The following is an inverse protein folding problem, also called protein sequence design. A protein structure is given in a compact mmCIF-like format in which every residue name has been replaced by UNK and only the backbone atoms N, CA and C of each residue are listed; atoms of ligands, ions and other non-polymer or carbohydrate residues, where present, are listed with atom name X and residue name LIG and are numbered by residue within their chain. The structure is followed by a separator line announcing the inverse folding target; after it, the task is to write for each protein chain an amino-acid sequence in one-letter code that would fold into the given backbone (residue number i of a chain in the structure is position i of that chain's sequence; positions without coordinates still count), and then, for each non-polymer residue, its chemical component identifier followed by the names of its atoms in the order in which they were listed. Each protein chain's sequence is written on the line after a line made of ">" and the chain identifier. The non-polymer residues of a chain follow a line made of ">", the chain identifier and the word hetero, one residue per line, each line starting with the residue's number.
data_IF_736795277460
#
_entry.id   IF_736795277460
#
_cell.length_a   1.000
_cell.length_b   1.000
_cell.length_c   1.000
_cell.angle_alpha   90.00
_cell.angle_beta   90.00
_cell.angle_gamma   90.00
#
_symmetry.space_group_name_H-M   'P 1'
#
loop_
_entity.id
_entity.type
_entity.pdbx_description
1 polymer ?
#
# COMPACT_ATOMS: atom_id res chain seq x y z
N UNK A 1 18.31 -0.75 -18.46
CA UNK A 1 18.77 -2.29 -17.65
C UNK A 1 19.47 -2.10 -16.26
N UNK A 2 18.83 -2.69 -15.12
CA UNK A 2 19.76 -2.02 -13.98
C UNK A 2 21.05 -3.05 -14.05
N UNK A 3 22.02 -1.83 -13.76
CA UNK A 3 23.47 -1.90 -13.54
C UNK A 3 24.07 -2.48 -12.39
N UNK A 4 23.07 -2.36 -10.97
CA UNK A 4 22.80 -3.21 -9.97
C UNK A 4 23.18 -4.31 -10.21
N UNK A 5 24.56 -5.10 -9.70
CA UNK A 5 24.38 -6.58 -8.90
C UNK A 5 23.79 -6.96 -8.02
N UNK A 6 22.91 -7.71 -7.68
CA UNK A 6 22.19 -7.76 -6.86
C UNK A 6 21.95 -9.29 -6.30
N UNK A 7 22.58 -10.35 -4.90
CA UNK A 7 22.29 -11.12 -4.52
C UNK A 7 20.88 -11.74 -4.62
N UNK A 8 20.65 -12.69 -5.94
CA UNK A 8 19.57 -13.31 -6.42
C UNK A 8 18.95 -14.48 -5.25
N UNK A 9 18.71 -14.64 -4.66
CA UNK A 9 18.44 -16.14 -3.85
C UNK A 9 17.68 -16.95 -4.64
N UNK A 10 17.93 -18.38 -5.11
CA UNK A 10 17.30 -19.23 -5.55
C UNK A 10 15.71 -19.58 -5.34
N UNK A 11 14.75 -19.33 -5.56
CA UNK A 11 13.21 -19.79 -4.83
C UNK A 11 13.28 -21.82 -4.69
N UNK A 12 13.01 -21.94 -4.01
CA UNK A 12 13.10 -23.34 -3.63
C UNK A 12 11.66 -23.67 -3.65
N UNK A 13 11.10 -25.28 -3.60
CA UNK A 13 9.66 -25.42 -3.92
C UNK A 13 9.17 -25.06 -2.36
N UNK A 14 9.82 -24.72 -1.36
CA UNK A 14 9.03 -24.26 -0.31
C UNK A 14 9.78 -22.64 0.34
N UNK A 15 9.07 -21.71 0.29
CA UNK A 15 9.60 -20.36 0.72
C UNK A 15 10.32 -20.47 2.44
N UNK A 16 11.08 -19.70 2.39
CA UNK A 16 12.10 -19.84 3.82
C UNK A 16 11.12 -18.79 4.16
N UNK A 17 10.57 -18.58 5.32
CA UNK A 17 10.29 -17.04 6.21
C UNK A 17 11.12 -16.68 6.73
N UNK A 18 11.43 -15.19 5.98
CA UNK A 18 12.34 -14.51 6.68
C UNK A 18 12.32 -14.37 7.87
N UNK A 19 13.44 -13.73 8.82
CA UNK A 19 13.38 -13.21 10.04
C UNK A 19 12.83 -11.75 9.43
N UNK A 20 12.42 -10.98 10.22
CA UNK A 20 12.07 -9.62 10.42
C UNK A 20 13.29 -8.55 10.26
N UNK A 21 12.81 -8.24 9.49
CA UNK A 21 14.22 -6.77 8.90
C UNK A 21 13.54 -5.71 9.18
N UNK A 22 13.43 -5.16 10.08
CA UNK A 22 12.57 -3.50 9.97
C UNK A 22 13.28 -2.37 9.60
N UNK A 23 12.36 -1.75 8.31
CA UNK A 23 13.34 -0.48 7.78
C UNK A 23 13.84 -1.14 6.48
N UNK A 24 14.28 -2.19 6.16
CA UNK A 24 14.96 -2.10 5.10
C UNK A 24 15.08 -1.94 4.06
N UNK A 25 13.77 -1.70 3.51
CA UNK A 25 13.74 -0.43 2.46
C UNK A 25 13.55 0.70 2.71
N UNK A 26 13.71 1.34 3.36
CA UNK A 26 13.48 2.64 4.08
C UNK A 26 14.59 3.96 3.49
N UNK A 27 15.68 3.27 2.50
CA UNK A 27 16.29 4.04 1.43
C UNK A 27 15.67 3.93 0.30
N UNK A 28 14.72 3.23 -0.07
CA UNK A 28 14.37 3.21 -1.48
C UNK A 28 13.04 4.37 -2.12
N UNK A 29 12.82 4.86 -2.77
CA UNK A 29 11.89 5.37 -3.17
C UNK A 29 12.05 4.66 -5.15
N UNK A 30 10.30 5.15 -5.09
CA UNK A 30 9.71 4.94 -6.35
C UNK A 30 10.99 6.13 -7.19
N UNK A 31 11.07 5.69 -8.92
CA UNK A 31 11.22 6.61 -10.14
C UNK A 31 10.08 7.16 -10.21
N UNK A 32 10.07 8.57 -10.04
CA UNK A 32 8.83 9.45 -10.88
C UNK A 32 9.05 9.07 -12.55
N UNK A 33 8.19 8.56 -12.98
CA UNK A 33 8.03 8.71 -14.37
C UNK A 33 8.26 10.12 -14.97
N UNK A 34 8.49 10.46 -16.13
CA UNK A 34 8.84 11.21 -16.85
C UNK A 34 7.75 11.68 -17.47
N UNK A 35 7.47 12.99 -18.42
CA UNK A 35 6.39 13.78 -18.89
C UNK A 35 6.18 13.06 -19.94
N UNK A 36 6.98 12.37 -20.86
CA UNK A 36 7.09 12.13 -22.50
C UNK A 36 6.15 10.43 -22.23
N UNK A 37 6.26 10.02 -20.71
CA UNK A 37 5.67 8.73 -20.71
C UNK A 37 4.29 9.05 -20.37
N UNK A 38 3.76 9.83 -18.89
CA UNK A 38 2.78 10.29 -18.93
C UNK A 38 1.71 10.94 -19.86
N UNK A 39 2.04 11.34 -20.69
CA UNK A 39 1.02 12.44 -21.92
C UNK A 39 0.52 11.55 -22.45
N UNK A 40 0.90 10.69 -22.96
CA UNK A 40 -0.07 9.82 -23.92
C UNK A 40 -1.11 8.42 -23.37
N UNK A 41 -0.39 8.70 -22.07
CA UNK A 41 -1.43 7.74 -20.95
C UNK A 41 -3.01 9.08 -20.45
N UNK A 42 -2.69 9.99 -20.62
CA UNK A 42 -3.85 11.79 -20.58
C UNK A 42 -3.34 11.88 -18.95
N UNK A 43 -1.85 11.38 -18.49
CA UNK A 43 -1.48 11.68 -16.86
C UNK A 43 -0.92 12.89 -16.68
N UNK A 44 -1.74 13.77 -15.61
CA UNK A 44 -0.69 14.78 -15.53
C UNK A 44 0.83 14.68 -14.85
N UNK A 45 1.92 15.50 -15.54
CA UNK A 45 2.81 15.33 -15.58
C UNK A 45 3.44 15.78 -13.84
N UNK A 46 2.35 16.35 -13.11
CA UNK A 46 3.27 16.66 -12.08
C UNK A 46 1.87 16.53 -11.32
N UNK A 47 1.87 16.41 -9.83
CA UNK A 47 1.13 16.27 -9.06
C UNK A 47 0.02 17.59 -9.06
N UNK A 48 -1.39 17.15 -8.49
CA UNK A 48 -2.21 18.19 -8.77
C UNK A 48 -2.46 18.86 -7.46
N UNK A 49 -3.01 20.48 -7.44
CA UNK A 49 -2.91 21.02 -6.69
C UNK A 49 -3.92 20.83 -5.00
N UNK A 50 -4.66 19.77 -5.53
CA UNK A 50 -6.01 19.37 -4.74
C UNK A 50 -6.12 17.90 -5.07
N UNK A 51 -4.85 16.81 -5.30
CA UNK A 51 -5.02 15.87 -4.92
C UNK A 51 -5.78 15.07 -4.28
N UNK A 52 -5.56 15.39 -3.00
CA UNK A 52 -5.70 14.05 -1.45
C UNK A 52 -7.34 14.82 -1.82
N UNK A 53 -7.81 16.05 -2.13
CA UNK A 53 -9.72 15.89 -2.33
C UNK A 53 -10.04 15.10 -3.23
N UNK A 54 -9.12 15.12 -4.10
CA UNK A 54 -9.57 14.74 -5.27
C UNK A 54 -9.67 12.57 -5.09
N UNK A 55 -8.72 12.28 -4.74
CA UNK A 55 -8.28 10.88 -4.30
C UNK A 55 -9.55 10.39 -3.17
N UNK A 56 -9.54 11.23 -2.15
CA UNK A 56 -10.71 10.82 -0.88
C UNK A 56 -11.88 10.85 -1.71
N UNK A 57 -12.10 11.54 -2.83
CA UNK A 57 -13.89 11.84 -3.10
C UNK A 57 -14.14 10.03 -4.79
N UNK A 58 -12.75 9.79 -5.19
CA UNK A 58 -12.68 8.86 -5.67
C UNK A 58 -12.70 7.85 -5.07
N UNK A 59 -12.16 7.24 -3.90
CA UNK A 59 -12.55 6.41 -2.83
C UNK A 59 -13.95 6.24 -2.67
N UNK A 60 -14.18 7.39 -2.20
CA UNK A 60 -15.55 7.75 -1.91
C UNK A 60 -17.08 6.98 -3.30
N UNK A 61 -16.11 7.40 -4.29
CA UNK A 61 -17.19 7.13 -5.36
C UNK A 61 -17.00 5.45 -5.73
N UNK A 62 -15.54 4.26 -5.92
CA UNK A 62 -15.54 3.38 -5.71
C UNK A 62 -16.20 2.52 -4.53
N UNK A 63 -16.32 2.91 -3.31
CA UNK A 63 -16.99 2.80 -2.62
C UNK A 63 -18.44 2.37 -2.59
N UNK A 64 -18.98 3.26 -2.68
CA UNK A 64 -20.04 3.49 -3.69
C UNK A 64 -21.01 2.76 -4.58
N UNK A 65 -19.85 2.46 -5.75
CA UNK A 65 -19.78 1.73 -6.48
C UNK A 65 -19.56 0.07 -6.63
N UNK A 66 -18.89 -0.10 -5.73
CA UNK A 66 -17.98 -1.79 -5.63
C UNK A 66 -18.24 -2.18 -3.85
N UNK A 67 -18.89 -2.73 -3.86
CA UNK A 67 -19.23 -3.65 -2.36
C UNK A 67 -17.99 -4.62 -1.88
N UNK A 68 -17.62 -5.29 -3.22
CA UNK A 68 -15.90 -5.98 -2.92
C UNK A 68 -15.03 -5.07 -2.31
N UNK A 69 -15.34 -3.51 -2.84
CA UNK A 69 -14.50 -2.78 -1.72
C UNK A 69 -13.87 -2.58 -0.66
N UNK A 70 -15.34 -2.30 -0.40
CA UNK A 70 -16.04 -2.15 1.30
C UNK A 70 -15.58 -3.31 1.73
N UNK A 71 -16.01 -4.81 1.47
CA UNK A 71 -15.65 -6.05 2.37
C UNK A 71 -14.23 -6.29 2.58
N UNK A 72 -13.47 -5.96 1.27
CA UNK A 72 -11.97 -5.84 1.72
C UNK A 72 -11.03 -4.67 2.54
N UNK A 73 -11.86 -3.45 2.60
CA UNK A 73 -11.68 -2.66 3.50
C UNK A 73 -11.63 -3.19 5.21
N UNK A 74 -13.06 -3.93 5.23
CA UNK A 74 -13.31 -4.52 6.67
C UNK A 74 -13.06 -6.08 6.93
N UNK A 75 -12.47 -6.51 6.27
CA UNK A 75 -12.22 -7.99 6.35
C UNK A 75 -11.38 -8.75 6.66
N UNK A 76 -10.47 -7.65 7.01
CA UNK A 76 -8.72 -7.77 7.33
C UNK A 76 -8.57 -7.57 8.86
N UNK A 77 -8.27 -8.92 9.70
CA UNK A 77 -8.50 -8.70 10.77
C UNK A 77 -6.58 -8.81 11.25
N UNK A 78 -6.15 -8.15 10.95
CA UNK A 78 -4.41 -8.07 10.78
C UNK A 78 -3.90 -9.63 11.45
N UNK A 79 -4.37 -10.79 11.57
CA UNK A 79 -3.90 -11.93 11.20
C UNK A 79 -2.12 -12.41 10.83
N UNK A 80 -2.03 -11.74 9.60
CA UNK A 80 -0.66 -11.66 9.25
C UNK A 80 -0.71 -12.96 8.33
N UNK A 81 -1.61 -14.01 7.95
CA UNK A 81 -1.76 -15.12 7.25
C UNK A 81 -1.14 -14.82 5.55
N UNK A 82 -1.16 -13.76 5.14
CA UNK A 82 -0.61 -13.05 3.87
C UNK A 82 0.91 -12.94 3.92
N UNK A 83 1.86 -12.88 4.71
CA UNK A 83 3.15 -12.06 4.96
C UNK A 83 4.04 -13.30 4.37
N UNK A 84 4.13 -14.50 4.67
CA UNK A 84 4.81 -15.81 3.92
C UNK A 84 4.74 -15.84 2.63
N UNK A 85 3.21 -14.99 1.98
CA UNK A 85 3.09 -15.43 0.38
C UNK A 85 3.40 -14.44 -0.05
N UNK A 86 3.86 -13.39 0.35
CA UNK A 86 4.44 -12.23 -0.33
C UNK A 86 5.58 -11.85 -0.53
N UNK A 87 5.95 -11.55 -2.22
CA UNK A 87 7.46 -11.80 -3.09
C UNK A 87 7.98 -10.45 -2.44
N UNK A 88 7.42 -9.52 -1.88
CA UNK A 88 8.21 -8.46 -1.50
C UNK A 88 8.38 -8.78 0.14
N UNK A 89 7.96 -9.50 0.76
CA UNK A 89 8.34 -9.28 2.22
C UNK A 89 9.05 -10.83 2.33
N UNK A 90 9.01 -12.09 1.40
CA UNK A 90 10.35 -12.65 1.54
C UNK A 90 11.27 -12.26 0.61
N UNK A 91 11.72 -11.29 -0.11
CA UNK A 91 12.66 -10.68 -0.59
C UNK A 91 13.48 -9.61 0.50
N UNK A 92 12.68 -9.32 1.65
CA UNK A 92 13.19 -7.75 1.82
C UNK A 92 13.24 -8.46 4.08
N UNK A 93 12.03 -8.79 4.44
CA UNK A 93 12.32 -9.56 5.68
C UNK A 93 11.31 -7.85 6.17
N UNK A 94 11.31 -7.16 5.62
CA UNK A 94 10.50 -5.91 6.12
C UNK A 94 9.32 -5.83 6.40
N UNK A 95 8.59 -5.65 7.65
CA UNK A 95 6.96 -5.48 8.44
C UNK A 95 6.38 -5.05 7.66
N UNK A 96 6.90 -3.81 6.80
CA UNK A 96 5.85 -2.99 5.87
C UNK A 96 5.77 -2.91 4.68
N UNK A 97 6.26 -4.51 4.64
CA UNK A 97 6.36 -4.92 3.08
C UNK A 97 5.40 -5.91 2.73
N UNK A 98 4.90 -6.57 4.25
CA UNK A 98 3.67 -7.61 4.24
C UNK A 98 2.60 -7.19 3.45
N UNK A 99 1.53 -7.92 3.38
CA UNK A 99 0.76 -7.00 2.75
C UNK A 99 -0.39 -6.65 3.27
N UNK A 100 -0.71 -6.93 4.38
CA UNK A 100 -1.49 -6.27 6.13
C UNK A 100 -0.98 -5.17 5.94
N UNK A 101 0.08 -4.85 6.31
CA UNK A 101 0.83 -3.25 6.38
C UNK A 101 0.93 -2.48 4.95
N UNK A 102 1.18 -3.12 4.19
CA UNK A 102 1.06 -2.11 2.87
C UNK A 102 -0.25 -1.87 2.67
N UNK A 103 -1.23 -2.72 2.64
CA UNK A 103 -2.97 -2.57 2.17
C UNK A 103 -3.82 -1.81 4.25
N UNK A 104 -2.84 -1.27 4.98
CA UNK A 104 -3.07 -0.62 5.89
C UNK A 104 -2.68 0.55 6.04
N UNK A 105 -2.23 1.35 5.28
CA UNK A 105 -1.50 2.53 4.34
C UNK A 105 -3.21 2.77 3.99
N UNK A 106 -4.03 1.98 2.62
CA UNK A 106 -5.39 2.96 2.80
C UNK A 106 -6.49 2.85 3.33
N UNK A 107 -6.54 0.96 4.39
CA UNK A 107 -7.34 1.42 5.54
C UNK A 107 -7.57 2.59 6.00
N UNK A 108 -6.15 2.99 6.89
CA UNK A 108 -6.21 3.82 7.78
C UNK A 108 -6.86 5.24 7.30
N UNK A 109 -6.42 5.71 6.07
CA UNK A 109 -7.09 6.92 5.32
C UNK A 109 -8.99 6.08 5.31
N UNK A 110 -9.04 5.14 4.65
CA UNK A 110 -10.58 4.58 4.53
C UNK A 110 -11.29 4.91 6.20
N UNK A 111 -10.54 4.58 7.51
CA UNK A 111 -11.15 4.34 8.69
C UNK A 111 -11.77 6.19 9.36
N UNK A 112 -10.59 6.63 8.32
CA UNK A 112 -10.90 8.42 8.74
C UNK A 112 -12.02 9.37 8.09
N UNK A 113 -12.13 9.07 6.84
CA UNK A 113 -12.90 9.75 6.06
C UNK A 113 -14.73 8.64 5.72
N UNK A 114 -14.20 7.54 5.87
CA UNK A 114 -15.49 6.77 5.49
C UNK A 114 -16.39 5.73 6.93
N UNK A 115 -15.75 5.79 7.91
CA UNK A 115 -16.30 5.29 8.79
C UNK A 115 -16.51 6.28 10.01
N UNK A 116 -17.91 5.95 10.91
CA UNK A 116 -17.70 6.51 11.99
C UNK A 116 -17.05 6.80 13.00
N UNK A 117 -16.92 5.32 13.48
CA UNK A 117 -15.47 5.20 14.37
C UNK A 117 -14.41 6.61 13.79
N UNK A 118 -13.82 6.10 12.76
CA UNK A 118 -12.51 7.39 12.62
C UNK A 118 -12.80 8.81 12.59
N UNK A 119 -13.75 9.03 12.52
CA UNK A 119 -14.75 10.47 11.84
C UNK A 119 -14.36 10.86 13.58
N UNK A 120 -14.76 10.12 14.13
CA UNK A 120 -14.86 11.13 15.73
C UNK A 120 -14.06 10.00 16.87
N UNK A 121 -13.10 9.33 16.48
CA UNK A 121 -12.20 8.83 17.74
C UNK A 121 -10.99 7.93 16.42
N UNK A 122 -10.45 8.90 15.76
CA UNK A 122 -9.30 8.61 14.94
C UNK A 122 -8.42 7.53 15.72
N UNK A 123 -7.97 7.97 16.62
CA UNK A 123 -6.80 7.69 17.44
C UNK A 123 -7.23 6.00 17.81
N UNK A 124 -8.12 5.68 18.11
CA UNK A 124 -8.59 4.30 18.92
C UNK A 124 -8.40 3.39 17.65
N UNK A 125 -8.93 4.07 16.31
CA UNK A 125 -9.03 3.14 15.13
C UNK A 125 -7.74 3.25 13.98
N UNK A 126 -6.78 4.03 14.92
CA UNK A 126 -5.42 4.27 14.05
C UNK A 126 -5.74 4.89 12.77
N UNK A 127 -6.85 5.81 12.34
CA UNK A 127 -6.94 6.28 11.18
C UNK A 127 -6.68 7.60 10.88
N UNK A 128 -6.07 8.09 9.97
CA UNK A 128 -5.17 9.02 9.57
C UNK A 128 -5.42 9.91 8.58
N UNK A 129 -5.31 11.13 8.56
CA UNK A 129 -5.57 12.02 7.54
C UNK A 129 -4.56 11.74 6.53
N UNK A 130 -5.24 11.88 4.94
CA UNK A 130 -4.26 11.31 3.83
C UNK A 130 -3.03 12.51 3.93
#
# INVERSE_FOLDING_TARGET
>A
MATAAFETPKLKSYPVIPLVQAGAMSHLKPFIAPGPIQKPLNFPEQLVDDWQAKAIAKMGELLGKYRSLQVYMDACVHCGACSDKCHYFLGTGDPKNMPVARQDLMRKVYRRYFTVAGKYFPKLVGAVDL
#
